data_IF_473475731681
#
_entry.id   IF_473475731681
#
_cell.length_a   1.000
_cell.length_b   1.000
_cell.length_c   1.000
_cell.angle_alpha   90.00
_cell.angle_beta   90.00
_cell.angle_gamma   90.00
#
_symmetry.space_group_name_H-M   'P 1'
#
loop_
_entity.id
_entity.type
_entity.pdbx_description
1 polymer ?
#
# COMPACT_ATOMS: atom_id res chain seq x y z
N UNK A 1 7.66 17.79 -12.51
CA UNK A 1 6.71 17.49 -11.41
C UNK A 1 7.45 16.26 -10.46
N UNK A 2 6.63 16.18 -9.42
CA UNK A 2 8.04 15.58 -8.53
C UNK A 2 7.77 14.26 -8.91
N UNK A 3 8.32 12.72 -8.70
CA UNK A 3 8.64 11.74 -9.39
C UNK A 3 7.85 10.67 -8.62
N UNK A 4 7.20 10.20 -9.54
CA UNK A 4 6.22 8.80 -8.46
C UNK A 4 6.42 7.98 -8.23
N UNK A 5 6.24 8.33 -6.79
CA UNK A 5 7.10 7.05 -5.95
C UNK A 5 5.90 5.85 -5.53
N UNK A 6 6.69 4.96 -5.42
CA UNK A 6 5.78 3.34 -5.04
C UNK A 6 4.78 4.23 -3.85
N UNK A 7 3.50 3.38 -4.14
CA UNK A 7 2.00 3.27 -3.02
C UNK A 7 2.92 2.70 -1.99
N UNK A 8 3.31 2.01 -1.61
CA UNK A 8 3.63 0.87 -0.99
C UNK A 8 5.18 1.29 0.03
N UNK A 9 5.33 2.90 -0.48
CA UNK A 9 6.56 3.39 0.14
C UNK A 9 6.12 4.35 1.20
N UNK A 10 4.81 4.33 1.15
CA UNK A 10 3.67 4.91 2.25
C UNK A 10 3.85 4.23 3.22
N UNK A 11 3.55 2.61 2.84
CA UNK A 11 3.30 1.44 4.61
C UNK A 11 5.04 1.60 4.59
N UNK A 12 6.13 1.53 3.95
CA UNK A 12 6.82 1.24 4.83
C UNK A 12 7.54 2.70 5.96
N UNK A 13 7.55 4.10 5.17
CA UNK A 13 7.63 5.51 5.54
C UNK A 13 6.60 4.89 7.24
N UNK A 14 5.10 4.70 6.86
CA UNK A 14 4.59 4.49 7.93
C UNK A 14 4.94 3.95 9.26
N UNK A 15 5.26 2.30 8.66
CA UNK A 15 6.16 1.44 9.49
C UNK A 15 7.42 1.72 10.07
N UNK A 16 8.01 2.03 9.63
CA UNK A 16 9.51 2.52 9.81
C UNK A 16 10.13 3.58 8.68
N UNK A 17 10.47 5.12 9.07
CA UNK A 17 11.73 5.98 8.41
C UNK A 17 12.69 5.24 7.49
N UNK A 18 13.52 4.49 8.49
CA UNK A 18 14.51 3.54 8.28
C UNK A 18 14.46 2.10 7.05
N UNK A 19 13.33 2.03 7.29
CA UNK A 19 13.03 0.69 6.44
C UNK A 19 12.71 1.43 5.08
N UNK A 20 11.62 2.75 4.96
CA UNK A 20 11.24 3.40 3.94
C UNK A 20 12.67 3.62 3.38
N UNK A 21 14.00 4.07 3.99
CA UNK A 21 15.00 4.16 3.15
C UNK A 21 16.14 3.40 2.96
N UNK A 22 15.96 2.24 3.53
CA UNK A 22 16.85 0.85 3.33
C UNK A 22 15.70 0.06 1.77
N UNK A 23 14.86 0.28 1.86
CA UNK A 23 14.11 -0.07 0.62
C UNK A 23 14.29 0.77 -0.71
N UNK A 24 13.85 1.86 -0.45
CA UNK A 24 13.84 2.90 -1.62
C UNK A 24 14.72 3.55 -1.91
N UNK A 25 15.35 4.27 -0.77
CA UNK A 25 17.03 5.25 -0.69
C UNK A 25 17.89 4.00 -1.07
N UNK A 26 18.24 3.41 -0.08
CA UNK A 26 19.43 2.45 -0.96
C UNK A 26 19.32 1.24 -1.21
N UNK A 27 18.43 1.05 -1.80
CA UNK A 27 17.73 0.04 -3.25
C UNK A 27 18.41 -1.73 -2.54
N UNK A 28 18.88 -1.52 -1.03
CA UNK A 28 19.45 -2.78 -0.26
C UNK A 28 18.38 -4.06 -0.53
N UNK A 29 17.12 -4.18 -1.10
CA UNK A 29 16.01 -4.85 -0.94
C UNK A 29 15.33 -5.26 -2.39
N UNK A 30 16.16 -5.21 -3.22
CA UNK A 30 15.53 -5.06 -4.88
C UNK A 30 15.32 -6.54 -5.57
N UNK A 31 16.17 -7.47 -4.80
CA UNK A 31 16.19 -8.87 -5.11
C UNK A 31 15.29 -9.90 -4.56
N UNK A 32 15.16 -9.74 -2.78
CA UNK A 32 14.48 -11.02 -2.48
C UNK A 32 13.33 -11.46 -1.94
N UNK A 33 12.34 -10.24 -1.68
CA UNK A 33 10.88 -9.92 -1.07
C UNK A 33 9.85 -9.95 -2.24
N UNK A 34 9.99 -8.78 -3.53
CA UNK A 34 9.30 -8.39 -3.88
C UNK A 34 8.42 -9.71 -5.19
N UNK A 35 9.26 -10.24 -5.06
CA UNK A 35 9.27 -12.07 -6.12
C UNK A 35 8.46 -12.79 -5.67
N UNK A 36 8.80 -12.83 -4.25
CA UNK A 36 8.42 -14.30 -3.36
C UNK A 36 7.10 -14.42 -2.67
N UNK A 37 7.03 -12.84 -2.03
CA UNK A 37 5.81 -12.96 -1.38
C UNK A 37 4.87 -12.02 -1.57
N UNK A 38 4.94 -11.23 -2.76
CA UNK A 38 3.67 -10.54 -3.51
C UNK A 38 3.62 -11.56 -4.64
N UNK A 39 4.04 -12.52 -5.56
CA UNK A 39 4.17 -12.93 -6.72
C UNK A 39 3.03 -14.50 -6.03
N UNK A 40 2.84 -14.99 -5.23
CA UNK A 40 2.04 -15.73 -4.66
C UNK A 40 0.86 -15.47 -4.25
N UNK A 41 0.72 -14.19 -3.45
CA UNK A 41 -0.47 -13.58 -3.58
C UNK A 41 -1.16 -13.22 -5.08
N UNK A 42 0.12 -12.60 -6.01
CA UNK A 42 -1.22 -12.22 -6.96
C UNK A 42 -1.29 -13.04 -8.02
N UNK A 43 -0.76 -14.09 -8.13
CA UNK A 43 -1.23 -15.50 -8.59
C UNK A 43 -2.79 -16.03 -8.14
N UNK A 44 -2.81 -15.95 -7.31
CA UNK A 44 -4.49 -15.72 -7.23
C UNK A 44 -5.61 -14.91 -7.52
N UNK A 45 -4.80 -14.09 -7.52
CA UNK A 45 -5.71 -13.06 -7.85
C UNK A 45 -5.62 -13.21 -9.60
N UNK A 46 -4.75 -13.26 -10.11
CA UNK A 46 -4.54 -13.82 -11.75
C UNK A 46 -5.14 -14.81 -12.06
N UNK A 47 -6.39 -15.23 -11.46
CA UNK A 47 -7.14 -16.61 -12.22
C UNK A 47 -8.46 -15.65 -12.98
N UNK A 48 -8.15 -14.90 -13.75
CA UNK A 48 -9.31 -14.46 -14.48
C UNK A 48 -10.66 -14.36 -14.50
N UNK A 49 -11.04 -14.00 -14.32
CA UNK A 49 -12.34 -13.45 -14.29
C UNK A 49 -13.17 -12.53 -13.57
N UNK A 50 -13.65 -11.56 -14.46
CA UNK A 50 -14.14 -10.41 -13.92
C UNK A 50 -15.70 -11.09 -13.52
N UNK A 51 -15.95 -11.03 -12.52
CA UNK A 51 -17.06 -12.50 -12.13
C UNK A 51 -17.81 -11.33 -11.62
N UNK A 52 -18.95 -11.16 -12.27
CA UNK A 52 -20.25 -10.21 -12.74
C UNK A 52 -20.85 -10.74 -11.84
N UNK A 53 -21.22 -10.32 -11.24
CA UNK A 53 -22.25 -10.57 -9.96
C UNK A 53 -23.59 -9.30 -10.36
N UNK A 54 -24.27 -9.42 -11.04
CA UNK A 54 -25.26 -8.55 -11.38
C UNK A 54 -24.66 -6.92 -10.61
N UNK A 55 -24.38 -6.68 -9.65
CA UNK A 55 -24.24 -5.70 -8.79
C UNK A 55 -22.78 -5.24 -8.57
N UNK A 56 -22.12 -6.38 -8.59
CA UNK A 56 -20.56 -6.63 -8.72
C UNK A 56 -19.61 -6.14 -9.70
N UNK A 57 -18.65 -5.25 -9.87
CA UNK A 57 -17.57 -5.89 -11.17
C UNK A 57 -16.79 -5.78 -9.81
N UNK A 58 -15.31 -6.54 -10.51
CA UNK A 58 -14.29 -6.46 -9.88
C UNK A 58 -13.16 -6.49 -10.82
N UNK A 59 -12.06 -5.51 -10.97
CA UNK A 59 -11.08 -4.97 -11.78
C UNK A 59 -9.80 -5.50 -10.47
N UNK A 60 -8.96 -6.32 -11.45
CA UNK A 60 -7.85 -6.79 -10.02
C UNK A 60 -5.90 -6.53 -11.17
N UNK A 61 -5.34 -6.01 -10.03
CA UNK A 61 -4.09 -5.30 -10.54
C UNK A 61 -4.03 -4.36 -11.26
N UNK A 62 -4.99 -3.57 -10.74
CA UNK A 62 -5.54 -2.09 -11.66
C UNK A 62 -4.30 -0.75 -11.16
N UNK A 63 -3.65 -0.51 -12.20
CA UNK A 63 -2.74 0.48 -12.56
C UNK A 63 -3.06 1.45 -11.54
N UNK A 64 -2.31 2.31 -10.43
CA UNK A 64 -2.94 3.39 -9.82
C UNK A 64 -1.94 4.86 -10.29
N UNK A 65 -2.70 5.81 -10.29
CA UNK A 65 -1.24 6.81 -10.23
C UNK A 65 -2.45 8.48 -9.88
N UNK A 66 -1.27 9.04 -8.67
CA UNK A 66 -1.71 10.59 -8.30
C UNK A 66 -0.76 11.00 -8.60
N UNK A 67 -1.06 12.21 -9.47
CA UNK A 67 -0.06 13.41 -9.94
C UNK A 67 -0.12 13.90 -8.75
N UNK A 68 -1.28 14.64 -7.79
CA UNK A 68 -1.27 15.77 -6.94
C UNK A 68 -0.61 14.84 -5.24
N UNK A 69 -0.74 13.86 -5.44
CA UNK A 69 0.40 13.16 -4.48
C UNK A 69 1.75 12.68 -5.06
N UNK A 70 2.13 12.83 -6.25
CA UNK A 70 3.08 11.65 -6.57
C UNK A 70 3.29 10.46 -6.53
N UNK A 71 2.36 10.02 -6.90
CA UNK A 71 2.46 8.36 -6.20
C UNK A 71 1.84 7.24 -7.52
N UNK A 72 2.24 6.37 -7.48
CA UNK A 72 2.09 5.04 -8.71
C UNK A 72 2.15 3.99 -7.77
N UNK A 73 1.49 3.01 -8.33
CA UNK A 73 0.87 1.08 -7.98
C UNK A 73 0.34 0.69 -8.85
N UNK A 74 -0.19 -0.37 -7.73
CA UNK A 74 -0.95 -1.34 -7.80
C UNK A 74 -1.92 -1.87 -7.00
N UNK A 75 -3.29 -1.49 -7.11
CA UNK A 75 -4.47 -2.14 -6.18
C UNK A 75 -4.49 -3.51 -6.86
N UNK A 76 -4.51 -4.57 -5.98
CA UNK A 76 -4.59 -5.93 -5.86
C UNK A 76 -6.30 -6.36 -6.86
N UNK A 77 -7.10 -5.42 -6.14
CA UNK A 77 -8.48 -5.66 -5.59
C UNK A 77 -9.28 -4.37 -6.14
N UNK A 78 -10.22 -4.17 -7.04
CA UNK A 78 -10.64 -2.55 -6.94
C UNK A 78 -12.59 -3.30 -7.34
N UNK A 79 -12.98 -3.55 -6.28
CA UNK A 79 -14.33 -3.76 -6.54
C UNK A 79 -15.42 -2.36 -6.82
N UNK A 80 -16.27 -2.46 -7.37
CA UNK A 80 -17.03 -1.22 -8.02
C UNK A 80 -18.82 -2.24 -7.83
N UNK A 81 -19.09 -1.12 -6.97
CA UNK A 81 -20.77 -1.93 -6.26
C UNK A 81 -21.66 -1.02 -7.10
N UNK A 82 -23.15 -1.14 -7.69
CA UNK A 82 -23.80 -0.76 -8.70
C UNK A 82 -24.41 0.24 -7.62
N UNK A 83 -24.86 1.37 -7.91
CA UNK A 83 -25.22 2.50 -7.19
C UNK A 83 -27.10 2.06 -7.86
N UNK A 84 -28.05 1.94 -6.40
CA UNK A 84 -29.49 1.73 -7.08
C UNK A 84 -30.05 2.46 -7.10
N UNK A 85 -29.88 3.83 -6.89
CA UNK A 85 -30.59 5.39 -7.51
C UNK A 85 -29.36 6.21 -7.79
N UNK A 86 -29.32 6.53 -8.71
CA UNK A 86 -28.48 7.97 -9.57
C UNK A 86 -29.02 9.26 -9.31
N UNK A 87 -30.39 9.39 -8.23
CA UNK A 87 -31.55 10.75 -8.42
C UNK A 87 -31.04 11.51 -7.01
N UNK A 88 -29.99 10.80 -6.47
CA UNK A 88 -29.82 11.10 -4.65
C UNK A 88 -29.09 12.49 -5.01
N UNK A 89 -29.25 13.59 -4.49
CA UNK A 89 -28.34 14.96 -4.59
C UNK A 89 -27.41 15.16 -3.52
N UNK A 90 -27.17 13.98 -3.14
CA UNK A 90 -25.78 13.88 -2.31
C UNK A 90 -24.65 13.94 -3.48
N UNK A 91 -23.92 15.00 -2.75
CA UNK A 91 -22.80 15.43 -3.93
C UNK A 91 -21.85 14.35 -3.23
N UNK A 92 -21.57 13.80 -2.01
CA UNK A 92 -20.64 12.46 -2.18
C UNK A 92 -21.25 10.88 -2.44
N UNK A 93 -22.07 11.19 -3.22
CA UNK A 93 -22.80 9.88 -4.09
C UNK A 93 -22.44 9.67 -5.44
N UNK A 94 -21.65 10.43 -5.54
CA UNK A 94 -20.98 10.30 -7.28
C UNK A 94 -19.98 9.25 -7.21
N UNK A 95 -20.82 8.06 -8.03
CA UNK A 95 -20.61 7.06 -8.24
C UNK A 95 -19.64 7.63 -10.05
N UNK A 96 -18.88 5.83 -10.34
CA UNK A 96 -18.11 6.12 -11.92
C UNK A 96 -19.49 5.23 -12.58
N UNK A 97 -19.17 6.02 -14.25
CA UNK A 97 -19.11 5.20 -15.49
C UNK A 97 -18.16 4.19 -15.60
N UNK A 98 -18.56 2.88 -15.98
CA UNK A 98 -17.45 1.95 -16.27
C UNK A 98 -17.80 1.74 -18.17
N UNK A 99 -16.81 1.55 -18.31
CA UNK A 99 -17.04 1.25 -20.31
C UNK A 99 -17.32 -0.21 -20.81
N UNK A 100 -18.47 -0.56 -21.30
CA UNK A 100 -19.69 -1.44 -21.60
C UNK A 100 -20.36 -1.67 -20.49
N UNK A 101 -21.03 -0.84 -19.14
CA UNK A 101 -21.96 -1.08 -18.19
C UNK A 101 -22.85 0.61 -18.29
N UNK A 102 -23.95 -0.82 -17.50
CA UNK A 102 -25.27 0.39 -17.59
C UNK A 102 -24.90 0.75 -15.77
N UNK A 103 -25.42 2.42 -15.68
CA UNK A 103 -25.56 2.35 -14.51
C UNK A 103 -24.10 3.24 -13.84
N UNK A 104 -24.23 3.88 -12.95
CA UNK A 104 -23.27 4.13 -11.57
C UNK A 104 -22.80 3.17 -11.17
N UNK A 105 -21.25 3.24 -10.37
CA UNK A 105 -20.42 2.18 -9.97
C UNK A 105 -19.71 3.03 -8.48
N UNK A 106 -20.04 2.68 -7.67
CA UNK A 106 -19.22 3.15 -6.21
C UNK A 106 -17.70 2.39 -6.38
N UNK A 107 -16.50 2.77 -6.21
CA UNK A 107 -14.97 2.17 -6.31
C UNK A 107 -15.30 1.86 -4.95
N UNK A 108 -14.41 0.47 -4.43
CA UNK A 108 -13.77 0.23 -3.49
C UNK A 108 -12.95 -0.47 -3.01
N UNK A 109 -11.54 -0.43 -3.11
CA UNK A 109 -10.73 -0.62 -2.86
C UNK A 109 -10.09 -1.83 -2.00
N UNK A 110 -9.72 -3.10 -2.19
CA UNK A 110 -9.76 -4.22 -1.88
C UNK A 110 -8.16 -4.25 -1.68
N UNK A 111 -7.21 -4.09 -0.29
CA UNK A 111 -5.93 -4.77 -0.15
C UNK A 111 -5.67 -5.90 0.69
N UNK A 112 -4.97 -6.90 -0.27
CA UNK A 112 -4.70 -8.44 0.37
C UNK A 112 -4.04 -8.46 0.92
N UNK A 113 -3.93 -8.80 2.35
CA UNK A 113 -2.67 -8.72 3.19
C UNK A 113 -2.80 -10.62 3.73
N UNK A 114 -1.32 -11.22 3.74
CA UNK A 114 -0.94 -12.78 4.00
C UNK A 114 -1.29 -13.13 5.42
N UNK A 115 -0.43 -11.82 6.24
CA UNK A 115 -0.48 -12.11 7.49
C UNK A 115 -1.76 -11.90 8.71
N UNK A 116 -1.59 -12.77 9.95
CA UNK A 116 -2.70 -12.44 10.62
C UNK A 116 -3.27 -10.53 11.16
N UNK A 117 -4.41 -10.60 11.47
CA UNK A 117 -5.06 -9.03 11.17
C UNK A 117 -4.07 -8.88 12.58
N UNK A 118 -3.47 -7.94 12.23
CA UNK A 118 -3.15 -6.35 13.48
C UNK A 118 -3.90 -5.09 12.80
N UNK A 119 -4.16 -4.91 13.79
CA UNK A 119 -4.69 -3.41 12.90
C UNK A 119 -3.33 -2.50 13.26
N UNK A 120 -2.91 -2.51 12.28
CA UNK A 120 -2.03 -1.44 12.30
C UNK A 120 -1.71 -0.32 11.18
N UNK A 121 -1.56 1.26 11.44
CA UNK A 121 -1.91 2.53 11.02
C UNK A 121 -1.31 2.17 9.75
N UNK A 122 -0.49 2.03 9.21
CA UNK A 122 0.30 1.74 7.97
C UNK A 122 -0.62 1.40 6.81
N UNK A 123 -1.43 -0.25 7.17
CA UNK A 123 -1.78 -0.90 6.36
C UNK A 123 -3.60 -0.13 5.49
N UNK A 124 -3.85 0.63 6.70
CA UNK A 124 -4.89 1.84 6.56
C UNK A 124 -4.39 2.99 5.54
N UNK A 125 -3.07 3.36 5.72
CA UNK A 125 -2.48 4.10 4.76
C UNK A 125 -2.44 4.17 3.48
N UNK A 126 -2.03 2.96 3.26
CA UNK A 126 -1.68 2.44 1.83
C UNK A 126 -2.76 2.14 1.79
N UNK A 127 -3.74 1.63 2.26
CA UNK A 127 -5.16 1.74 1.23
C UNK A 127 -5.59 2.79 0.83
N UNK A 128 -5.71 3.58 1.96
CA UNK A 128 -6.45 5.27 1.60
C UNK A 128 -5.50 6.13 0.62
N UNK A 129 -4.41 5.79 0.22
CA UNK A 129 -3.25 5.74 -0.67
C UNK A 129 -4.12 5.95 -1.96
N UNK A 130 -4.62 4.34 -2.16
CA UNK A 130 -4.82 3.31 -3.09
C UNK A 130 -6.14 4.03 -3.82
N UNK A 131 -7.26 4.54 -2.80
CA UNK A 131 -8.61 5.13 -2.49
C UNK A 131 -8.29 6.58 -3.47
N UNK A 132 -7.28 7.46 -2.69
CA UNK A 132 -6.88 8.71 -3.16
C UNK A 132 -6.16 8.94 -4.46
N UNK A 133 -5.43 7.82 -5.18
CA UNK A 133 -5.19 7.83 -6.65
C UNK A 133 -6.69 7.53 -7.21
N UNK A 134 -7.62 6.54 -6.81
CA UNK A 134 -8.58 5.98 -7.43
C UNK A 134 -9.55 7.43 -8.16
N UNK A 135 -9.54 7.93 -6.84
CA UNK A 135 -10.64 9.64 -6.60
C UNK A 135 -10.17 10.61 -7.50
N UNK A 136 -8.69 10.63 -7.72
CA UNK A 136 -7.74 11.25 -8.76
C UNK A 136 -8.32 10.49 -10.04
N UNK A 137 -7.93 9.80 -10.29
CA UNK A 137 -8.16 8.98 -11.62
C UNK A 137 -9.93 8.73 -12.51
N UNK A 138 -11.12 8.61 -11.14
CA UNK A 138 -11.93 8.47 -11.54
C UNK A 138 -13.00 9.37 -11.54
N UNK A 139 -12.52 10.91 -10.94
CA UNK A 139 -13.07 11.80 -10.67
C UNK A 139 -14.56 11.29 -9.47
N UNK A 140 -14.15 11.03 -8.37
CA UNK A 140 -15.04 10.25 -7.83
C UNK A 140 -14.80 10.32 -6.11
N UNK A 141 -15.61 10.51 -5.01
CA UNK A 141 -15.39 10.09 -3.81
C UNK A 141 -15.21 8.32 -3.54
N UNK A 142 -14.30 8.45 -2.54
CA UNK A 142 -14.37 6.76 -1.96
C UNK A 142 -14.21 6.87 -0.67
N UNK A 143 -15.48 6.35 0.14
CA UNK A 143 -15.75 6.77 1.38
C UNK A 143 -15.15 5.46 2.49
N UNK A 144 -15.01 4.00 1.59
CA UNK A 144 -14.39 3.36 2.25
C UNK A 144 -13.92 1.92 1.37
N UNK A 145 -13.39 1.19 2.03
CA UNK A 145 -12.23 0.09 1.79
C UNK A 145 -12.03 -0.95 2.44
N UNK A 146 -11.64 -1.79 1.81
CA UNK A 146 -11.27 -2.77 2.60
C UNK A 146 -9.61 -3.37 2.98
N UNK A 147 -9.51 -3.82 4.03
CA UNK A 147 -7.97 -5.23 4.18
C UNK A 147 -8.20 -6.45 4.36
N UNK A 148 -7.90 -7.32 3.08
CA UNK A 148 -8.65 -8.60 3.57
C UNK A 148 -7.29 -9.43 3.96
N UNK A 149 -7.89 -10.05 5.07
CA UNK A 149 -6.39 -10.87 5.97
C UNK A 149 -6.54 -12.31 5.38
N UNK A 150 -5.97 -13.06 4.22
CA UNK A 150 -5.75 -14.10 3.84
C UNK A 150 -6.22 -15.77 4.73
N UNK A 151 -5.61 -15.24 5.70
CA UNK A 151 -5.08 -16.93 6.93
C UNK A 151 -6.39 -16.43 7.60
N UNK A 152 -7.16 -15.69 7.91
CA UNK A 152 -8.17 -15.04 8.93
C UNK A 152 -10.01 -15.25 7.88
N UNK A 153 -9.29 -15.42 6.73
CA UNK A 153 -10.90 -15.19 5.54
C UNK A 153 -11.74 -14.06 6.55
N UNK A 154 -10.89 -12.89 6.79
CA UNK A 154 -11.78 -11.76 7.27
C UNK A 154 -11.53 -10.97 6.55
N UNK A 155 -12.81 -9.94 5.97
CA UNK A 155 -12.41 -8.58 5.22
C UNK A 155 -12.89 -7.92 6.71
N UNK A 156 -11.97 -6.80 6.76
CA UNK A 156 -12.01 -5.57 7.62
C UNK A 156 -12.29 -4.28 7.24
N UNK A 157 -13.26 -3.76 7.01
CA UNK A 157 -13.57 -2.36 6.41
C UNK A 157 -12.64 -1.39 7.36
N UNK A 158 -12.40 -0.64 6.19
CA UNK A 158 -11.63 0.64 6.44
C UNK A 158 -12.73 1.94 6.18
N UNK A 159 -13.08 2.97 7.38
CA UNK A 159 -13.67 4.42 6.96
C UNK A 159 -12.44 5.40 6.02
N UNK A 160 -12.10 5.64 5.16
CA UNK A 160 -11.53 6.59 4.29
C UNK A 160 -11.80 8.22 4.89
N UNK A 161 -11.67 8.57 6.14
CA UNK A 161 -12.37 9.73 6.62
C UNK A 161 -11.09 10.56 6.42
N UNK A 162 -11.45 11.89 6.81
CA UNK A 162 -10.38 13.20 7.04
C UNK A 162 -9.43 12.98 7.79
N UNK A 163 -9.12 12.23 8.59
CA UNK A 163 -8.05 12.05 9.50
C UNK A 163 -7.20 11.16 8.77
N UNK A 164 -7.49 10.10 8.21
CA UNK A 164 -6.83 9.25 7.41
C UNK A 164 -6.62 9.41 6.28
N UNK A 165 -7.06 10.42 5.56
CA UNK A 165 -6.57 11.41 4.54
C UNK A 165 -5.50 12.50 4.76
N UNK A 166 -5.66 12.70 5.84
CA UNK A 166 -5.12 14.28 6.18
C UNK A 166 -3.72 13.52 6.62
N UNK A 167 -3.62 12.33 6.99
CA UNK A 167 -2.36 11.46 8.21
C UNK A 167 -1.29 11.33 6.35
N UNK A 168 -2.04 10.49 5.63
CA UNK A 168 -1.84 9.87 4.22
C UNK A 168 -1.17 10.98 3.36
N UNK A 169 -1.78 12.07 3.66
CA UNK A 169 -1.26 13.00 2.74
C UNK A 169 0.14 13.55 2.96
N UNK A 170 -0.20 14.12 4.53
CA UNK A 170 1.62 14.35 4.94
C UNK A 170 2.63 13.35 5.54
N UNK A 171 2.52 12.30 5.15
CA UNK A 171 3.01 11.21 4.71
C UNK A 171 3.43 11.07 3.39
N UNK A 172 2.78 11.44 2.43
CA UNK A 172 3.39 11.18 1.18
C UNK A 172 4.17 12.62 0.64
N UNK A 173 4.24 13.74 1.54
CA UNK A 173 4.62 15.03 1.72
C UNK A 173 6.36 14.99 2.32
N UNK A 174 6.06 14.21 3.43
CA UNK A 174 7.31 13.41 4.25
C UNK A 174 8.21 12.49 3.44
N UNK A 175 7.48 11.74 2.62
CA UNK A 175 8.27 10.78 1.82
C UNK A 175 8.79 11.08 0.65
N UNK A 176 8.11 12.05 -0.41
CA UNK A 176 8.99 13.10 -1.11
C UNK A 176 10.04 13.70 -0.30
N UNK A 177 10.10 14.51 0.59
CA UNK A 177 11.38 15.35 1.23
C UNK A 177 12.06 14.15 1.50
N UNK A 178 11.94 13.07 2.25
CA UNK A 178 12.76 12.18 2.07
C UNK A 178 13.99 11.65 1.40
N UNK A 179 12.92 11.17 0.18
CA UNK A 179 13.28 10.88 -1.41
C UNK A 179 14.31 11.65 -1.54
N UNK A 180 13.83 12.98 -1.84
CA UNK A 180 14.75 13.84 -2.10
C UNK A 180 16.26 14.26 -1.59
N UNK A 181 15.90 14.21 -0.16
CA UNK A 181 16.86 14.67 0.53
C UNK A 181 18.06 13.23 0.67
N UNK A 182 17.51 12.06 -0.08
CA UNK A 182 18.43 10.92 -0.44
C UNK A 182 19.36 10.24 0.80
N UNK A 183 18.63 10.50 1.81
CA UNK A 183 19.40 10.77 3.40
C UNK A 183 18.30 9.19 3.87
N UNK A 184 19.07 8.21 4.45
CA UNK A 184 18.50 7.19 5.38
C UNK A 184 18.69 7.12 6.96
N UNK A 185 17.43 7.44 7.48
CA UNK A 185 17.64 8.04 9.17
C UNK A 185 18.64 6.58 9.70
N UNK A 186 18.93 6.90 10.54
CA UNK A 186 19.86 5.70 11.91
C UNK A 186 18.89 4.83 12.01
N UNK A 187 18.92 3.54 12.35
CA UNK A 187 17.79 2.82 13.04
C UNK A 187 17.67 2.95 14.82
N UNK A 188 16.48 3.78 14.60
CA UNK A 188 15.69 3.45 16.13
C UNK A 188 15.37 2.06 16.64
N UNK A 189 15.79 0.96 17.74
CA UNK A 189 15.35 -0.29 17.64
C UNK A 189 13.90 -0.17 18.51
N UNK A 190 13.15 -0.87 18.24
CA UNK A 190 11.86 -0.58 18.85
C UNK A 190 11.23 -1.87 19.10
N UNK A 191 9.86 -2.33 19.16
CA UNK A 191 9.38 -3.85 19.51
C UNK A 191 9.34 -4.01 18.02
N UNK A 192 8.56 -3.33 17.05
CA UNK A 192 8.20 -3.90 15.62
C UNK A 192 9.21 -4.39 14.95
N UNK A 193 10.64 -4.06 15.31
CA UNK A 193 11.92 -4.31 14.67
C UNK A 193 11.99 -5.88 14.57
N UNK A 194 11.27 -6.58 15.48
CA UNK A 194 11.29 -8.48 15.72
C UNK A 194 10.28 -8.70 14.71
N UNK A 195 9.77 -8.09 13.59
CA UNK A 195 8.48 -8.62 12.54
C UNK A 195 9.15 -8.46 11.51
N UNK A 196 10.08 -6.73 11.54
CA UNK A 196 10.41 -6.46 10.54
C UNK A 196 11.83 -7.17 9.60
N UNK A 197 10.99 -7.48 8.35
CA UNK A 197 11.63 -8.17 7.05
C UNK A 197 13.30 -7.37 6.88
N UNK A 198 13.35 -6.41 7.64
CA UNK A 198 14.97 -5.94 7.15
C UNK A 198 16.01 -6.17 8.85
N UNK A 199 15.09 -6.54 9.41
CA UNK A 199 15.86 -6.70 10.99
C UNK A 199 17.13 -7.18 10.71
N UNK A 200 17.78 -8.28 9.78
CA UNK A 200 19.15 -8.43 10.22
C UNK A 200 20.13 -7.56 8.97
N UNK A 201 19.42 -6.84 8.20
CA UNK A 201 20.25 -5.83 7.67
C UNK A 201 20.62 -4.33 8.11
N UNK A 202 19.15 -3.91 8.65
CA UNK A 202 19.37 -3.07 9.56
C UNK A 202 20.06 -2.95 11.24
N UNK A 203 20.03 -4.04 11.77
CA UNK A 203 20.30 -4.66 13.12
C UNK A 203 21.77 -5.33 12.98
N UNK A 204 22.45 -5.23 12.41
CA UNK A 204 23.13 -6.88 12.10
C UNK A 204 23.45 -7.26 13.91
N UNK A 205 23.45 -8.34 13.91
CA UNK A 205 24.00 -9.06 15.14
C UNK A 205 25.24 -9.51 15.38
N UNK A 206 26.06 -8.65 15.07
CA UNK A 206 27.48 -8.85 15.08
C UNK A 206 27.33 -10.26 16.94
N UNK A 207 27.71 -11.20 15.56
CA UNK A 207 29.27 -12.15 16.73
C UNK A 207 30.05 -11.28 16.76
N UNK A 208 30.69 -11.27 18.03
CA UNK A 208 31.70 -10.08 18.29
C UNK A 208 32.47 -9.59 16.88
N UNK A 209 32.41 -8.43 16.89
CA UNK A 209 33.23 -7.76 15.70
C UNK A 209 34.84 -7.95 15.78
N UNK A 210 35.18 -7.86 17.01
CA UNK A 210 36.54 -8.25 18.10
C UNK A 210 37.10 -9.66 17.30
N UNK A 211 36.09 -10.77 16.85
CA UNK A 211 36.57 -11.93 16.48
C UNK A 211 36.52 -12.22 14.62
N UNK A 212 35.64 -11.54 14.30
CA UNK A 212 35.95 -11.18 12.74
C UNK A 212 36.93 -10.32 12.21
N UNK A 213 37.27 -9.54 13.03
CA UNK A 213 38.85 -8.33 12.53
C UNK A 213 39.93 -9.35 13.11
N UNK A 214 40.23 -10.35 14.06
CA UNK A 214 41.33 -11.52 14.20
C UNK A 214 41.45 -12.13 13.02
N UNK A 215 40.50 -12.57 12.61
CA UNK A 215 40.38 -13.86 11.35
C UNK A 215 40.90 -12.95 9.96
N UNK A 216 40.64 -11.71 9.73
CA UNK A 216 41.12 -11.09 8.39
C UNK A 216 41.87 -10.29 9.10
N UNK A 217 43.08 -9.92 10.19
CA UNK A 217 44.11 -9.26 10.46
C UNK A 217 45.58 -10.47 10.35
N UNK A 218 45.04 -11.58 11.04
CA UNK A 218 46.24 -12.72 11.57
C UNK A 218 45.97 -13.79 10.55
N UNK A 219 45.62 -13.36 9.06
CA UNK A 219 45.66 -14.45 7.91
C UNK A 219 46.16 -13.49 7.08
#
# INVERSE_FOLDING_TARGET
MPDLLPISALQHLAYCPRQFGLIHIEQSWAENLFTAEGRVLHERVDTGRSDSRGDVHIARSLRLVSQALGLSGIADVVEFYRLKDPTTEDPNEKGVTLPGRRGRWQPFPVEYKRGRSKREDWDRIQLCAQALCLEEMLDTSIPEGALFYGKARRREPVSIDGGLRTETRALAERMHTMWAGNRTPSPEPGPKCKNCSLNEICLPKHGNVGAYLREMLDG
#
